data_IF_175992116919
#
_entry.id   IF_175992116919
#
_cell.length_a   1.000
_cell.length_b   1.000
_cell.length_c   1.000
_cell.angle_alpha   90.00
_cell.angle_beta   90.00
_cell.angle_gamma   90.00
#
_symmetry.space_group_name_H-M   'P 1'
#
loop_
_entity.id
_entity.type
_entity.pdbx_description
1 polymer ?
#
# COMPACT_ATOMS: atom_id res chain seq x y z
N UNK A 1 -3.95 11.09 -4.61
CA UNK A 1 -5.61 11.10 -5.72
C UNK A 1 -6.13 9.54 -5.80
N UNK A 2 -6.94 9.47 -5.62
CA UNK A 2 -8.08 8.34 -5.72
C UNK A 2 -8.71 8.21 -7.05
N UNK A 3 -7.90 7.23 -8.01
CA UNK A 3 -8.68 6.55 -9.15
C UNK A 3 -9.17 5.30 -9.31
N UNK A 4 -10.32 4.95 -9.61
CA UNK A 4 -11.33 3.74 -9.48
C UNK A 4 -11.03 2.97 -10.75
N UNK A 5 -11.01 1.95 -10.65
CA UNK A 5 -10.77 1.11 -12.15
C UNK A 5 -11.46 -0.86 -11.69
N UNK A 6 -12.55 -0.98 -13.06
CA UNK A 6 -12.38 -2.44 -12.99
C UNK A 6 -10.99 -3.32 -13.33
N UNK A 7 -10.88 -4.24 -13.02
CA UNK A 7 -9.84 -5.55 -13.42
C UNK A 7 -10.68 -6.18 -13.94
N UNK A 8 -10.00 -6.69 -15.16
CA UNK A 8 -10.92 -8.19 -15.69
C UNK A 8 -11.25 -9.03 -15.18
N UNK A 9 -11.19 -9.31 -13.79
CA UNK A 9 -11.53 -10.06 -12.76
C UNK A 9 -12.24 -9.70 -12.30
N UNK A 10 -13.22 -8.71 -12.22
CA UNK A 10 -14.83 -7.79 -11.80
C UNK A 10 -14.67 -7.51 -10.79
N UNK A 11 -13.26 -7.17 -10.13
CA UNK A 11 -12.54 -6.89 -8.67
C UNK A 11 -12.92 -5.23 -9.23
N UNK A 12 -13.62 -4.37 -8.21
CA UNK A 12 -12.87 -2.85 -8.41
C UNK A 12 -11.48 -2.51 -7.56
N UNK A 13 -10.69 -2.28 -8.20
CA UNK A 13 -9.88 -1.41 -7.68
C UNK A 13 -9.30 0.17 -7.42
N UNK A 14 -8.17 0.56 -6.29
CA UNK A 14 -7.84 1.66 -6.19
C UNK A 14 -6.51 2.23 -6.29
N UNK A 15 -6.55 2.56 -7.57
CA UNK A 15 -5.13 3.13 -7.74
C UNK A 15 -5.12 4.37 -6.98
N UNK A 16 -3.95 4.65 -5.97
CA UNK A 16 -3.33 5.70 -5.16
C UNK A 16 -2.17 6.40 -5.72
N UNK A 17 -2.10 7.25 -5.24
CA UNK A 17 -0.90 8.41 -5.03
C UNK A 17 -0.95 9.34 -4.11
N UNK A 18 0.29 9.25 -3.18
CA UNK A 18 0.58 10.00 -2.01
C UNK A 18 1.98 10.88 -2.23
N UNK A 19 2.22 11.60 -1.63
CA UNK A 19 3.42 12.21 -1.03
C UNK A 19 3.62 11.87 0.21
N UNK A 20 5.31 11.96 0.29
CA UNK A 20 5.70 11.36 1.54
C UNK A 20 7.63 11.84 1.54
N UNK A 21 7.92 11.87 2.96
CA UNK A 21 9.41 12.02 2.91
C UNK A 21 10.48 10.91 2.46
N UNK A 22 11.28 11.18 1.74
CA UNK A 22 12.35 10.45 1.10
C UNK A 22 12.59 9.32 1.75
N UNK A 23 12.73 10.01 3.08
CA UNK A 23 13.23 8.78 4.17
C UNK A 23 12.39 7.62 4.64
N UNK A 24 11.08 7.86 4.86
CA UNK A 24 10.39 7.14 4.83
C UNK A 24 10.39 5.82 3.13
N UNK A 25 10.42 6.32 2.12
CA UNK A 25 10.71 5.64 1.05
C UNK A 25 11.35 4.96 0.81
N UNK A 26 13.35 5.54 1.38
CA UNK A 26 13.83 4.40 1.43
C UNK A 26 13.81 3.57 1.77
N UNK A 27 13.03 3.58 3.73
CA UNK A 27 13.00 2.51 4.66
C UNK A 27 12.22 1.50 3.89
N UNK A 28 10.99 2.00 3.23
CA UNK A 28 10.15 1.08 2.51
C UNK A 28 11.16 0.13 1.41
N UNK A 29 11.56 0.59 1.05
CA UNK A 29 12.48 -0.05 -0.11
C UNK A 29 13.22 -0.97 0.59
N UNK A 30 14.20 -0.52 1.48
CA UNK A 30 14.92 -1.23 2.40
C UNK A 30 14.34 -2.68 3.01
N UNK A 31 12.91 -2.34 3.31
CA UNK A 31 12.06 -3.23 4.52
C UNK A 31 11.67 -4.32 3.40
N UNK A 32 10.87 -4.03 1.82
CA UNK A 32 10.88 -4.65 0.74
C UNK A 32 11.67 -5.74 0.04
N UNK A 33 12.61 -5.47 0.11
CA UNK A 33 13.71 -5.91 -0.16
C UNK A 33 14.24 -7.42 0.78
N UNK A 34 13.99 -7.29 2.20
CA UNK A 34 14.45 -7.69 3.40
C UNK A 34 13.60 -8.98 3.92
N UNK A 35 12.24 -8.66 2.93
CA UNK A 35 11.41 -8.99 3.15
C UNK A 35 10.41 -10.09 1.98
N UNK A 36 11.46 -9.68 1.04
CA UNK A 36 10.68 -10.32 -0.42
C UNK A 36 9.77 -10.17 -0.71
N UNK A 37 8.95 -9.00 -0.40
CA UNK A 37 7.41 -8.84 -1.08
C UNK A 37 7.56 -7.17 -1.88
N UNK A 38 6.70 -6.96 -2.78
CA UNK A 38 6.64 -5.41 -3.26
C UNK A 38 6.12 -4.61 -2.44
N UNK A 39 6.68 -3.37 -3.16
CA UNK A 39 6.48 -2.30 -1.47
C UNK A 39 4.79 -1.80 -1.49
N UNK A 40 4.19 -1.99 -2.67
CA UNK A 40 2.59 -1.99 -2.76
C UNK A 40 2.02 -2.84 -1.63
N UNK A 41 2.40 -4.30 -1.56
CA UNK A 41 2.39 -5.13 -0.64
C UNK A 41 2.40 -4.57 0.84
N UNK A 42 3.54 -4.13 1.26
CA UNK A 42 3.99 -3.76 2.74
C UNK A 42 2.99 -2.68 2.50
N UNK A 43 2.67 -1.71 1.77
CA UNK A 43 1.71 -0.23 2.29
C UNK A 43 0.44 -0.74 2.26
N UNK A 44 -0.01 -2.38 1.85
CA UNK A 44 -1.69 -2.46 1.73
C UNK A 44 -1.68 -3.24 3.21
N UNK A 45 -0.62 -4.02 3.64
CA UNK A 45 -0.29 -4.54 4.96
C UNK A 45 -0.55 -3.68 5.70
N UNK A 46 0.37 -2.46 5.97
CA UNK A 46 0.04 -1.47 6.91
C UNK A 46 -1.22 -0.55 6.93
N UNK A 47 -1.88 -0.39 6.05
CA UNK A 47 -3.51 -0.13 5.73
C UNK A 47 -3.98 -1.20 6.08
N UNK A 48 -4.01 -2.28 6.23
CA UNK A 48 -5.39 -2.91 6.67
C UNK A 48 -4.93 -3.33 8.35
N UNK A 49 -3.99 -3.32 8.60
CA UNK A 49 -3.25 -3.83 9.84
C UNK A 49 -3.71 -2.84 10.99
N UNK A 50 -3.63 -1.29 10.17
CA UNK A 50 -3.54 -0.18 10.60
C UNK A 50 -5.46 0.14 10.99
N UNK A 51 -6.08 -0.26 9.66
CA UNK A 51 -7.35 -0.09 9.83
C UNK A 51 -8.29 -1.18 10.89
N UNK A 52 -7.95 -2.58 10.95
CA UNK A 52 -8.51 -3.13 12.15
C UNK A 52 -8.06 -3.19 13.36
N UNK A 53 -7.36 -1.50 13.82
CA UNK A 53 -7.27 -1.36 14.90
C UNK A 53 -8.12 -0.33 15.47
N UNK A 54 -9.17 0.11 14.48
CA UNK A 54 -10.33 0.94 14.30
C UNK A 54 -11.43 0.48 14.24
N UNK A 55 -11.30 -0.57 14.08
CA UNK A 55 -13.01 -1.35 13.93
C UNK A 55 -13.15 -1.30 15.08
N UNK A 56 -13.94 -0.37 16.07
CA UNK A 56 -14.30 -0.55 17.15
C UNK A 56 -15.84 -1.40 17.23
#
# INVERSE_FOLDING_TARGET
MKSVYKRNTGRMMCRMSFIDEQKIIDKLEKVSKRRMVSQSQLIRDFIQDGLRGWDV
#
